data_IF_625511366764
#
_entry.id   IF_625511366764
#
_cell.length_a   1.000
_cell.length_b   1.000
_cell.length_c   1.000
_cell.angle_alpha   90.00
_cell.angle_beta   90.00
_cell.angle_gamma   90.00
#
_symmetry.space_group_name_H-M   'P 1'
#
loop_
_entity.id
_entity.type
_entity.pdbx_description
1 polymer ?
#
# COMPACT_ATOMS: atom_id res chain seq x y z
N UNK A 1 9.80 15.38 7.35
CA UNK A 1 10.25 14.23 6.44
C UNK A 1 9.93 14.91 4.76
N UNK A 2 11.08 14.89 4.20
CA UNK A 2 10.24 14.88 2.42
C UNK A 2 10.23 13.70 2.13
N UNK A 3 8.95 14.03 1.45
CA UNK A 3 8.86 12.69 -0.36
C UNK A 3 9.39 13.37 -1.53
N UNK A 4 9.60 12.67 -2.18
CA UNK A 4 10.28 12.56 -3.36
C UNK A 4 9.36 12.33 -4.02
N UNK A 5 8.31 13.02 -4.91
CA UNK A 5 7.41 12.12 -5.92
C UNK A 5 7.78 11.96 -7.20
N UNK A 6 8.92 12.79 -7.69
CA UNK A 6 9.52 12.04 -8.83
C UNK A 6 10.21 10.64 -8.74
N UNK A 7 10.84 10.50 -7.48
CA UNK A 7 12.09 9.32 -7.46
C UNK A 7 10.93 8.38 -7.59
N UNK A 8 9.64 8.37 -6.37
CA UNK A 8 8.63 7.53 -6.43
C UNK A 8 8.10 7.35 -7.59
N UNK A 9 7.98 7.89 -9.11
CA UNK A 9 7.14 7.94 -10.28
C UNK A 9 8.30 7.18 -11.04
N UNK A 10 9.30 7.28 -10.74
CA UNK A 10 10.14 6.94 -11.60
C UNK A 10 10.48 4.90 -11.02
N UNK A 11 10.55 4.96 -9.62
CA UNK A 11 9.86 3.49 -9.13
C UNK A 11 9.06 2.61 -10.05
N UNK A 12 7.69 3.36 -9.93
CA UNK A 12 6.59 2.82 -9.98
C UNK A 12 6.63 2.62 -11.99
N UNK A 13 7.28 3.45 -12.46
CA UNK A 13 7.44 3.37 -13.99
C UNK A 13 7.75 1.84 -14.28
N UNK A 14 8.30 0.95 -13.59
CA UNK A 14 9.24 -0.01 -13.46
C UNK A 14 8.19 -1.07 -13.14
N UNK A 15 6.86 -0.71 -12.48
CA UNK A 15 5.77 -2.03 -12.16
C UNK A 15 4.78 -1.96 -12.79
N UNK A 16 4.56 -2.82 -13.85
CA UNK A 16 3.57 -2.82 -14.79
C UNK A 16 2.70 -3.77 -13.46
N UNK A 17 1.12 -3.67 -13.16
CA UNK A 17 0.78 -3.88 -12.39
C UNK A 17 0.06 -5.10 -13.41
N UNK A 18 -0.80 -6.18 -12.85
CA UNK A 18 -1.50 -7.10 -13.78
C UNK A 18 -1.82 -8.28 -13.04
N UNK A 19 -2.30 -9.37 -13.50
CA UNK A 19 -3.20 -10.63 -12.65
C UNK A 19 -1.52 -11.14 -11.46
N UNK A 20 -0.77 -11.29 -12.26
CA UNK A 20 0.48 -12.33 -11.82
C UNK A 20 1.20 -11.69 -10.44
N UNK A 21 1.21 -10.25 -10.66
CA UNK A 21 1.89 -9.43 -9.28
C UNK A 21 1.01 -8.63 -8.58
N UNK A 22 -0.45 -8.90 -8.74
CA UNK A 22 -1.38 -8.23 -7.84
C UNK A 22 -1.50 -8.52 -6.23
N UNK A 23 -1.54 -9.68 -6.05
CA UNK A 23 -1.36 -10.62 -4.65
C UNK A 23 -0.31 -10.35 -4.46
N UNK A 24 0.99 -9.72 -4.59
CA UNK A 24 2.01 -9.50 -4.03
C UNK A 24 2.04 -8.62 -2.93
N UNK A 25 1.39 -7.59 -3.18
CA UNK A 25 1.13 -6.71 -1.78
C UNK A 25 0.54 -7.50 -0.63
N UNK A 26 0.10 -8.35 -0.53
CA UNK A 26 -1.07 -9.15 0.49
C UNK A 26 -0.15 -10.29 0.45
N UNK A 27 0.81 -11.16 0.14
CA UNK A 27 1.86 -11.46 0.27
C UNK A 27 2.87 -11.15 0.82
N UNK A 28 3.48 -10.08 0.74
CA UNK A 28 3.91 -9.39 1.68
C UNK A 28 3.41 -8.44 2.74
N UNK A 29 1.92 -8.18 3.21
CA UNK A 29 2.01 -7.68 4.18
C UNK A 29 1.56 -9.04 4.92
N UNK A 30 0.88 -9.98 4.78
CA UNK A 30 1.35 -11.07 5.70
C UNK A 30 2.60 -12.17 6.34
N UNK A 31 3.47 -11.34 5.42
CA UNK A 31 4.67 -12.19 5.64
C UNK A 31 5.17 -11.24 6.49
N UNK A 32 5.26 -9.87 6.61
CA UNK A 32 5.99 -8.85 7.75
C UNK A 32 4.98 -8.47 8.32
N UNK A 33 3.55 -8.65 8.71
CA UNK A 33 2.19 -8.60 9.53
C UNK A 33 1.31 -9.40 9.54
N UNK A 34 1.88 -10.44 10.22
CA UNK A 34 1.10 -11.75 10.37
C UNK A 34 -0.68 -11.02 10.81
N UNK A 35 -0.51 -10.24 11.58
CA UNK A 35 -1.59 -9.86 11.87
C UNK A 35 -2.31 -9.09 11.48
N UNK A 36 -1.92 -8.77 10.11
CA UNK A 36 -2.98 -8.31 9.13
C UNK A 36 -3.77 -9.02 8.32
N UNK A 37 -3.71 -10.57 8.82
CA UNK A 37 -4.32 -11.59 7.80
C UNK A 37 -5.29 -11.71 8.30
N UNK A 38 -6.08 -11.51 9.81
CA UNK A 38 -7.12 -11.97 10.32
C UNK A 38 -8.45 -10.76 9.71
N UNK A 39 -7.92 -9.76 9.44
CA UNK A 39 -8.90 -8.51 8.87
C UNK A 39 -9.16 -8.34 7.51
N UNK A 40 -8.48 -9.70 6.76
CA UNK A 40 -8.71 -10.31 5.26
C UNK A 40 -9.27 -11.58 5.40
N UNK A 41 -9.52 -11.93 6.41
CA UNK A 41 -9.92 -13.59 6.42
C UNK A 41 -9.09 -14.51 5.40
N UNK A 42 -7.72 -14.18 5.95
CA UNK A 42 -6.40 -14.66 5.54
C UNK A 42 -5.51 -15.70 6.63
N UNK A 43 -6.33 -15.50 7.79
CA UNK A 43 -5.73 -16.36 9.17
C UNK A 43 -5.20 -17.80 9.04
N UNK A 44 -3.73 -18.11 9.10
CA UNK A 44 -3.64 -19.98 9.05
C UNK A 44 -3.80 -20.08 7.00
N UNK A 45 -3.88 -19.27 6.26
CA UNK A 45 -3.21 -19.38 4.93
C UNK A 45 -1.81 -18.81 4.55
N UNK A 46 -1.22 -19.85 4.10
CA UNK A 46 0.18 -19.71 3.61
C UNK A 46 0.30 -18.54 2.56
N UNK A 47 0.78 -17.20 2.88
CA UNK A 47 0.91 -16.01 1.83
C UNK A 47 1.50 -17.04 0.11
N UNK A 48 2.05 -17.70 -0.08
CA UNK A 48 2.43 -17.58 -1.70
C UNK A 48 1.09 -18.68 -1.98
N UNK A 49 -0.13 -18.95 -1.41
CA UNK A 49 -1.25 -19.60 -1.94
C UNK A 49 -1.84 -18.05 -2.76
N UNK A 50 -1.38 -17.14 -2.29
CA UNK A 50 -2.75 -15.76 -2.26
C UNK A 50 -2.64 -15.75 -4.03
N UNK A 51 -1.28 -15.89 -4.79
CA UNK A 51 -1.36 -15.52 -5.73
C UNK A 51 -2.42 -16.69 -6.92
N UNK A 52 -3.04 -17.53 -6.27
CA UNK A 52 -4.05 -18.50 -6.77
C UNK A 52 -5.41 -18.01 -6.67
N UNK A 53 -5.58 -17.06 -5.46
CA UNK A 53 -6.69 -16.47 -5.06
C UNK A 53 -7.49 -15.39 -5.83
N UNK A 54 -8.24 -15.46 -6.66
CA UNK A 54 -8.98 -14.76 -7.49
C UNK A 54 -8.93 -13.29 -6.26
N UNK A 55 -9.55 -13.31 -5.36
CA UNK A 55 -10.05 -12.40 -4.16
C UNK A 55 -9.06 -11.70 -4.13
N UNK A 56 -7.76 -12.01 -3.44
CA UNK A 56 -6.39 -11.15 -3.89
C UNK A 56 -5.95 -10.96 -4.02
N UNK A 57 -6.26 -11.53 -5.87
CA UNK A 57 -5.62 -10.67 -6.77
C UNK A 57 -6.39 -9.65 -7.28
N UNK A 58 -7.83 -9.55 -6.85
CA UNK A 58 -8.67 -8.21 -7.45
C UNK A 58 -8.65 -7.23 -6.36
N UNK A 59 -8.58 -7.96 -4.98
CA UNK A 59 -8.21 -6.66 -3.83
C UNK A 59 -6.88 -5.84 -4.04
N UNK A 60 -5.42 -7.00 -4.33
CA UNK A 60 -4.23 -6.64 -4.82
C UNK A 60 -4.03 -5.74 -5.59
N UNK A 61 -5.24 -5.68 -6.99
CA UNK A 61 -5.34 -4.64 -8.54
C UNK A 61 -5.94 -3.45 -7.60
N UNK A 62 -6.80 -3.69 -6.41
CA UNK A 62 -7.33 -2.75 -6.02
C UNK A 62 -6.91 -1.72 -5.12
N UNK A 63 -5.38 -2.04 -4.56
CA UNK A 63 -5.26 -1.56 -2.87
C UNK A 63 -3.83 -0.86 -3.83
N UNK A 64 -2.75 -1.53 -4.88
CA UNK A 64 -1.94 -0.92 -5.63
C UNK A 64 -2.39 0.03 -6.21
N UNK A 65 -3.25 0.75 -6.73
CA UNK A 65 -4.05 1.80 -8.05
C UNK A 65 -4.48 2.60 -6.45
N UNK A 66 -5.15 2.56 -5.41
CA UNK A 66 -4.59 3.08 -4.14
C UNK A 66 -3.75 4.07 -3.82
N UNK A 67 -2.27 3.10 -3.74
CA UNK A 67 -1.23 3.46 -4.13
C UNK A 67 -0.52 4.62 -4.51
N UNK A 68 -0.40 3.63 -5.78
CA UNK A 68 -0.29 4.70 -7.04
C UNK A 68 -1.11 6.11 -7.02
N UNK A 69 -2.66 6.03 -6.56
CA UNK A 69 -2.82 8.01 -6.68
C UNK A 69 -2.48 7.86 -5.30
N UNK A 70 -2.28 7.78 -4.15
CA UNK A 70 -1.35 8.81 -3.27
C UNK A 70 0.22 9.25 -3.66
N UNK A 71 0.90 8.44 -4.53
CA UNK A 71 2.17 8.75 -4.95
C UNK A 71 1.87 10.17 -6.41
N UNK A 72 0.70 10.09 -7.03
CA UNK A 72 -0.22 10.92 -8.22
C UNK A 72 -0.38 12.38 -7.34
N UNK A 73 -1.22 11.89 -6.55
CA UNK A 73 -1.62 13.16 -5.78
C UNK A 73 -0.80 13.98 -4.77
N UNK A 74 0.39 13.23 -4.24
CA UNK A 74 1.24 13.72 -3.42
C UNK A 74 1.81 15.52 -3.71
N UNK A 75 1.24 16.02 -2.91
CA UNK A 75 1.89 17.79 -3.23
C UNK A 75 0.36 18.42 -3.66
N UNK A 76 -0.99 18.40 -4.41
CA UNK A 76 -2.28 18.52 -4.38
C UNK A 76 -2.99 18.31 -3.01
N UNK A 77 -3.64 19.14 -2.71
CA UNK A 77 -3.95 19.27 -1.06
C UNK A 77 -5.77 18.73 -1.90
N UNK A 78 -5.89 19.24 -3.01
CA UNK A 78 -7.32 18.79 -3.50
C UNK A 78 -7.63 18.07 -3.57
N UNK A 79 -6.43 16.87 -3.96
CA UNK A 79 -6.52 15.34 -4.57
C UNK A 79 -6.06 14.70 -3.52
N UNK A 80 -5.12 15.01 -2.44
CA UNK A 80 -4.71 14.10 -1.37
C UNK A 80 -5.58 13.70 -0.51
N UNK A 81 -6.48 14.50 -0.14
CA UNK A 81 -7.29 13.86 0.62
C UNK A 81 -8.48 13.31 0.64
N UNK A 82 -9.20 12.89 -1.10
CA UNK A 82 -9.56 12.42 -1.48
C UNK A 82 -8.77 10.59 -2.20
N UNK A 83 -7.43 10.86 -1.95
CA UNK A 83 -6.29 9.98 -2.16
C UNK A 83 -6.54 8.80 -1.04
N UNK A 84 -6.12 9.66 -0.01
CA UNK A 84 -6.64 9.02 1.32
C UNK A 84 -7.71 8.63 1.45
N UNK A 85 -8.85 9.41 1.46
CA UNK A 85 -10.55 8.48 1.35
C UNK A 85 -10.54 7.31 1.18
N UNK A 86 -9.79 6.82 -0.22
CA UNK A 86 -9.63 5.37 -0.43
C UNK A 86 -9.40 4.45 0.62
N UNK A 87 -8.29 4.84 1.35
CA UNK A 87 -7.63 3.73 2.34
C UNK A 87 -8.89 3.58 3.41
N UNK A 88 -9.06 5.18 3.92
CA UNK A 88 -10.54 4.73 4.89
C UNK A 88 -11.44 3.93 4.37
N UNK A 89 -11.92 4.28 3.42
CA UNK A 89 -13.34 3.41 2.70
C UNK A 89 -12.87 1.82 2.68
N UNK A 90 -11.88 1.07 2.23
CA UNK A 90 -11.15 0.23 2.29
C UNK A 90 -10.81 -1.15 3.66
N UNK A 91 -10.34 0.31 4.74
CA UNK A 91 -9.99 -0.42 5.70
C UNK A 91 -11.27 -0.59 6.62
N UNK A 92 -12.27 0.64 6.78
CA UNK A 92 -13.52 0.14 7.36
C UNK A 92 -14.52 -0.57 6.56
N UNK A 93 -14.20 -0.91 5.57
CA UNK A 93 -15.05 -2.14 4.98
C UNK A 93 -14.39 -4.00 5.31
N UNK A 94 -13.31 -3.62 5.90
CA UNK A 94 -13.15 -4.88 6.60
C UNK A 94 -12.46 -4.79 8.35
N UNK A 95 -13.10 -4.27 8.89
CA UNK A 95 -12.76 -3.45 10.57
C UNK A 95 -11.60 -3.28 10.35
N UNK A 96 -10.45 -3.05 9.01
CA UNK A 96 -9.00 -2.50 9.93
C UNK A 96 -9.32 -1.08 10.48
N UNK A 97 -8.24 -1.40 11.73
CA UNK A 97 -8.41 0.03 12.25
C UNK A 97 -7.45 0.91 11.87
N UNK A 98 -7.69 1.89 11.04
CA UNK A 98 -7.05 3.16 10.52
C UNK A 98 -5.36 3.55 11.00
N UNK A 99 -5.52 3.62 12.44
CA UNK A 99 -4.09 3.51 12.61
C UNK A 99 -2.98 2.12 12.48
N UNK A 100 -3.39 1.28 12.20
CA UNK A 100 -2.62 0.64 11.30
C UNK A 100 -2.32 1.04 9.83
N UNK A 101 -2.45 1.76 8.98
CA UNK A 101 -2.03 2.05 7.96
C UNK A 101 -0.51 2.21 7.68
N UNK A 102 0.00 2.77 8.82
CA UNK A 102 1.27 3.44 8.72
C UNK A 102 2.44 2.05 8.47
N UNK A 103 1.78 0.76 9.10
CA UNK A 103 2.74 -0.85 8.45
C UNK A 103 3.15 -0.95 7.40
N UNK A 104 1.79 -0.82 6.43
CA UNK A 104 1.75 -0.94 5.06
C UNK A 104 2.96 -0.86 4.31
N UNK A 105 3.71 0.16 4.74
CA UNK A 105 4.66 0.68 4.05
C UNK A 105 6.03 0.00 3.83
N UNK A 106 5.86 -0.99 4.83
CA UNK A 106 7.17 -2.07 4.24
C UNK A 106 6.62 -2.88 3.22
N UNK A 107 5.46 -3.31 3.48
CA UNK A 107 4.42 -4.67 2.44
C UNK A 107 4.55 -4.13 0.99
N UNK A 108 3.98 -2.89 0.67
CA UNK A 108 4.02 -2.03 -0.73
C UNK A 108 5.68 -1.66 -1.06
N UNK A 109 6.07 -1.61 0.01
CA UNK A 109 7.90 -1.41 -0.83
C UNK A 109 8.40 -2.88 -0.99
N UNK A 110 8.28 -3.85 -0.53
CA UNK A 110 8.26 -5.10 -0.80
C UNK A 110 8.37 -5.42 -1.90
N UNK A 111 6.63 -5.63 -2.04
CA UNK A 111 5.99 -5.85 -3.15
C UNK A 111 6.72 -4.99 -4.42
N UNK A 112 6.65 -4.35 -4.48
CA UNK A 112 7.10 -3.08 -5.64
C UNK A 112 8.43 -3.42 -6.22
N UNK A 113 9.66 -3.77 -4.95
CA UNK A 113 10.66 -4.28 -5.50
C UNK A 113 11.37 -5.77 -6.03
N UNK A 114 9.98 -6.60 -5.62
CA UNK A 114 10.16 -7.71 -6.20
C UNK A 114 9.63 -7.53 -7.66
N UNK A 115 9.26 -6.83 -8.33
CA UNK A 115 8.41 -6.35 -9.53
C UNK A 115 9.49 -5.62 -10.55
N UNK A 116 9.48 -4.59 -9.49
CA UNK A 116 10.19 -3.03 -10.68
C UNK A 116 11.81 -2.91 -10.41
N UNK A 117 12.40 -4.27 -9.66
CA UNK A 117 13.63 -3.36 -9.20
C UNK A 117 13.85 -3.38 -7.79
N UNK A 118 15.09 -3.45 -7.01
CA UNK A 118 15.10 -2.94 -6.12
C UNK A 118 15.56 -1.66 -5.31
N UNK A 119 14.37 -0.98 -4.70
CA UNK A 119 14.18 0.07 -4.19
C UNK A 119 16.02 0.82 -3.62
N UNK A 120 16.22 1.63 -4.06
CA UNK A 120 17.01 2.62 -3.86
C UNK A 120 17.05 2.83 -1.86
N UNK A 121 17.65 2.88 -1.04
CA UNK A 121 17.56 4.11 0.02
C UNK A 121 16.57 5.00 -0.09
N UNK A 122 17.16 5.93 -1.08
CA UNK A 122 15.70 6.99 -1.15
C UNK A 122 14.85 6.70 -1.35
N UNK A 123 14.58 6.00 -2.41
CA UNK A 123 13.45 5.40 -2.35
C UNK A 123 12.25 4.81 -1.33
N UNK A 124 13.64 4.26 -0.54
CA UNK A 124 12.79 3.01 0.58
C UNK A 124 12.30 4.12 1.31
N UNK A 125 12.63 5.42 1.85
CA UNK A 125 13.10 6.25 2.71
C UNK A 125 11.83 7.53 2.22
N UNK A 126 11.43 6.94 1.02
CA UNK A 126 10.16 8.31 0.29
C UNK A 126 9.09 7.62 0.41
N UNK A 127 9.19 6.55 0.24
CA UNK A 127 7.92 5.48 0.04
C UNK A 127 7.29 5.68 2.15
N UNK A 128 8.36 5.66 2.75
CA UNK A 128 8.21 5.45 4.36
C UNK A 128 7.71 6.61 4.45
N UNK A 129 8.13 8.04 4.14
CA UNK A 129 7.57 9.01 4.21
C UNK A 129 5.88 9.78 3.64
N UNK A 130 6.36 8.76 2.87
CA UNK A 130 4.67 9.02 2.04
C UNK A 130 3.51 8.47 3.17
N UNK A 131 3.69 7.09 3.25
CA UNK A 131 2.73 6.72 4.33
C UNK A 131 2.58 7.12 5.00
N UNK A 132 3.76 7.41 6.20
CA UNK A 132 3.63 8.26 7.53
C UNK A 132 2.84 9.56 7.19
N UNK A 133 3.12 10.26 5.91
CA UNK A 133 2.54 11.42 5.19
C UNK A 133 0.79 11.03 5.35
N UNK A 134 0.48 10.44 4.54
CA UNK A 134 -1.06 9.73 4.90
C UNK A 134 -1.61 9.32 6.04
N UNK A 135 -0.84 8.78 6.96
CA UNK A 135 -1.29 8.48 8.15
C UNK A 135 -1.63 9.45 9.12
N UNK A 136 -0.26 10.65 9.11
CA UNK A 136 -0.19 11.57 10.04
C UNK A 136 -1.25 12.73 9.42
N UNK A 137 -1.50 12.60 8.17
CA UNK A 137 -3.01 13.42 7.56
C UNK A 137 -4.39 12.63 7.82
N UNK A 138 -4.86 11.01 7.84
CA UNK A 138 -6.02 11.27 7.88
C UNK A 138 -5.78 11.00 9.61
N UNK A 139 -5.04 11.33 10.74
CA UNK A 139 -5.56 11.35 12.14
C UNK A 139 -5.68 12.97 12.15
N UNK A 140 -4.99 14.05 11.17
CA UNK A 140 -5.51 15.40 11.26
C UNK A 140 -6.86 15.87 10.54
N UNK A 141 -7.00 14.78 10.02
CA UNK A 141 -8.82 14.59 9.42
C UNK A 141 -9.79 14.38 10.45
N UNK A 142 -9.25 13.75 11.68
CA UNK A 142 -10.65 13.27 12.60
C UNK A 142 -11.09 11.59 11.93
N UNK A 143 -9.94 11.29 11.66
CA UNK A 143 -10.26 9.50 10.90
C UNK A 143 -10.50 8.77 12.05
N UNK A 144 -9.42 8.69 13.13
CA UNK A 144 -9.01 7.87 14.12
C UNK A 144 -8.40 8.62 15.13
#
# INVERSE_FOLDING_TARGET
MSVNKQLLKNHLSNFKLNRNNAAEYHVQLFTLHPEMAEFYEADGIDPDCLYKSQKFIMQGMEEFQCFFRLVETYGDDKTWRSACSYFKEIYSDKDIPLGKFSIVGDAIIAAISKHAGEATPEQKESWKNLIQKASDDMKSFGWY
#
